data_IF_057763852583
#
_entry.id   IF_057763852583
#
_cell.length_a   1.000
_cell.length_b   1.000
_cell.length_c   1.000
_cell.angle_alpha   90.00
_cell.angle_beta   90.00
_cell.angle_gamma   90.00
#
_symmetry.space_group_name_H-M   'P 1'
#
loop_
_entity.id
_entity.type
_entity.pdbx_description
1 polymer ?
#
# COMPACT_ATOMS: atom_id res chain seq x y z
N UNK A 1 21.47 -14.30 9.33
CA UNK A 1 20.02 -13.80 9.73
C UNK A 1 20.03 -12.28 9.52
N UNK A 2 19.42 -11.90 8.76
CA UNK A 2 19.24 -10.16 8.32
C UNK A 2 18.53 -9.62 9.66
N UNK A 3 19.24 -9.10 10.14
CA UNK A 3 18.65 -8.20 11.14
C UNK A 3 18.64 -6.89 10.33
N UNK A 4 16.86 -6.30 9.91
CA UNK A 4 16.48 -5.57 9.21
C UNK A 4 16.25 -4.07 10.41
N UNK A 5 17.69 -3.52 10.14
CA UNK A 5 18.09 -2.23 10.61
C UNK A 5 16.61 -1.28 10.69
N UNK A 6 17.27 -0.20 11.52
CA UNK A 6 16.27 1.13 11.55
C UNK A 6 16.60 1.68 9.71
N UNK A 7 15.49 1.66 9.10
CA UNK A 7 15.73 2.71 7.49
C UNK A 7 16.39 3.49 8.02
N UNK A 8 17.49 3.69 6.71
CA UNK A 8 18.53 4.99 6.93
C UNK A 8 18.02 5.99 5.85
N UNK A 9 17.15 5.07 4.65
CA UNK A 9 16.81 6.01 3.59
C UNK A 9 15.62 6.10 3.27
N UNK A 10 14.74 6.75 2.55
CA UNK A 10 13.41 6.64 1.77
C UNK A 10 13.39 5.84 0.66
N UNK A 11 12.55 4.73 1.25
CA UNK A 11 12.59 3.21 0.51
C UNK A 11 13.45 2.75 0.36
N UNK A 12 14.28 2.34 1.44
CA UNK A 12 15.11 1.23 1.83
C UNK A 12 14.23 -0.08 2.39
N UNK A 13 13.12 0.28 2.95
CA UNK A 13 12.31 -0.82 3.78
C UNK A 13 10.84 -0.47 3.22
N UNK A 14 9.78 -0.72 2.72
CA UNK A 14 8.67 -0.81 2.25
C UNK A 14 7.75 -1.55 2.42
N UNK A 15 6.66 -1.44 3.54
CA UNK A 15 6.09 -2.55 3.78
C UNK A 15 4.69 -2.51 2.80
N UNK A 16 3.97 -3.57 2.39
CA UNK A 16 2.90 -3.18 0.95
C UNK A 16 1.96 -4.59 1.52
N UNK A 17 0.67 -4.01 1.61
CA UNK A 17 -0.36 -4.64 1.94
C UNK A 17 -2.05 -4.24 1.62
N UNK A 18 -2.67 -5.05 1.46
CA UNK A 18 -4.34 -5.08 0.54
C UNK A 18 -5.24 -4.43 2.05
N UNK A 19 -6.25 -3.57 1.70
CA UNK A 19 -7.29 -3.44 2.21
C UNK A 19 -8.34 -3.93 1.36
N UNK A 20 -8.51 -5.46 1.59
CA UNK A 20 -9.57 -5.81 0.74
C UNK A 20 -11.29 -5.59 1.31
N UNK A 21 -11.72 -6.07 0.16
CA UNK A 21 -13.26 -6.36 0.65
C UNK A 21 -13.92 -4.63 0.87
N UNK A 22 -13.32 -3.44 0.64
CA UNK A 22 -13.98 -2.37 0.11
C UNK A 22 -14.87 -2.23 -0.41
N UNK A 23 -16.27 -1.06 0.19
CA UNK A 23 -17.24 -1.05 -1.19
C UNK A 23 -17.35 -0.37 -2.51
N UNK A 24 -17.61 -0.59 -3.32
CA UNK A 24 -17.53 0.17 -4.47
C UNK A 24 -17.26 1.90 -4.43
N UNK A 25 -15.95 2.31 -4.65
CA UNK A 25 -15.26 3.63 -4.82
C UNK A 25 -15.33 4.42 -6.05
N UNK A 26 -15.52 5.59 -6.44
CA UNK A 26 -14.54 6.12 -7.53
C UNK A 26 -15.68 5.93 -8.89
N UNK A 27 -15.50 6.23 -9.83
CA UNK A 27 -15.86 6.42 -11.00
C UNK A 27 -16.04 4.32 -11.53
N UNK A 28 -15.14 4.22 -11.36
CA UNK A 28 -14.14 2.49 -11.59
C UNK A 28 -14.83 1.75 -10.40
N UNK A 29 -15.51 1.51 -9.81
CA UNK A 29 -15.88 0.78 -8.62
C UNK A 29 -14.98 -0.10 -7.79
N UNK A 30 -13.63 0.77 -7.53
CA UNK A 30 -12.73 0.05 -6.81
C UNK A 30 -12.88 -0.71 -5.78
N UNK A 31 -12.54 -1.30 -5.45
CA UNK A 31 -12.85 -2.49 -4.26
C UNK A 31 -12.14 -2.73 -3.07
N UNK A 32 -10.70 -2.55 -3.46
CA UNK A 32 -9.35 -2.89 -2.92
C UNK A 32 -8.44 -1.62 -2.73
N UNK A 33 -7.56 -1.42 -2.14
CA UNK A 33 -6.58 -0.72 -1.79
C UNK A 33 -5.34 -0.79 -1.57
N UNK A 34 -4.28 -0.98 -2.10
CA UNK A 34 -2.95 -1.39 -1.49
C UNK A 34 -2.30 -0.07 -1.13
N UNK A 35 -2.09 -0.54 0.30
CA UNK A 35 -1.61 0.40 1.41
C UNK A 35 0.18 0.44 1.01
N UNK A 36 0.98 1.27 0.94
CA UNK A 36 2.28 1.20 1.12
C UNK A 36 3.05 2.32 1.82
N UNK A 37 3.82 1.64 3.07
CA UNK A 37 4.51 2.29 4.18
C UNK A 37 5.85 2.06 4.09
N UNK A 38 6.32 3.36 3.67
CA UNK A 38 7.99 3.52 3.83
C UNK A 38 7.97 3.66 5.00
N UNK A 39 9.34 3.09 5.88
CA UNK A 39 9.79 2.68 7.66
C UNK A 39 10.20 4.05 7.11
N UNK A 40 10.61 5.13 6.48
CA UNK A 40 11.46 6.18 6.73
C UNK A 40 10.77 7.62 6.45
N UNK A 41 9.79 7.63 5.11
CA UNK A 41 9.15 9.13 5.09
C UNK A 41 7.72 8.71 4.63
N UNK A 42 6.80 8.11 3.93
CA UNK A 42 5.78 8.33 3.60
C UNK A 42 4.94 6.82 3.65
N UNK A 43 3.99 7.29 3.45
CA UNK A 43 2.71 5.76 3.28
C UNK A 43 1.50 6.54 1.83
N UNK A 44 1.53 5.61 1.35
CA UNK A 44 0.83 5.75 -0.21
C UNK A 44 -0.22 4.66 -0.48
N UNK A 45 -1.42 5.43 -0.94
CA UNK A 45 -2.59 4.40 -1.13
C UNK A 45 -3.02 3.90 -2.64
N UNK A 46 -3.19 2.93 -3.12
CA UNK A 46 -3.33 2.99 -4.41
C UNK A 46 -4.58 2.33 -4.78
N UNK A 47 -5.96 3.03 -5.05
CA UNK A 47 -7.53 2.28 -5.44
C UNK A 47 -6.82 1.25 -6.07
N UNK A 48 -7.68 0.02 -6.20
CA UNK A 48 -7.57 -1.08 -7.00
C UNK A 48 -8.85 -1.86 -7.06
N UNK A 49 -8.69 -2.93 -8.04
CA UNK A 49 -9.74 -3.54 -8.13
C UNK A 49 -9.21 -5.17 -7.53
N UNK A 50 -10.27 -5.78 -7.16
CA UNK A 50 -9.37 -7.34 -6.93
C UNK A 50 -9.03 -8.08 -8.06
N UNK A 51 -9.55 -7.67 -9.01
CA UNK A 51 -9.20 -8.46 -10.45
C UNK A 51 -7.85 -8.13 -10.84
N UNK A 52 -7.50 -7.23 -10.57
CA UNK A 52 -5.53 -6.54 -11.12
C UNK A 52 -4.82 -7.85 -10.78
N UNK A 53 -4.64 -8.06 -12.19
CA UNK A 53 -3.62 -9.23 -11.85
C UNK A 53 -2.08 -8.44 -11.07
N UNK A 54 -1.45 -9.55 -10.99
CA UNK A 54 0.29 -9.22 -10.84
C UNK A 54 1.10 -8.58 -11.45
N UNK A 55 0.45 -8.49 -12.59
CA UNK A 55 1.18 -7.28 -13.60
C UNK A 55 0.64 -6.16 -13.39
N UNK A 56 -0.88 -6.06 -13.54
CA UNK A 56 -1.34 -4.48 -13.15
C UNK A 56 -0.62 -4.22 -12.18
N UNK A 57 -0.39 -4.32 -11.37
CA UNK A 57 0.01 -3.68 -10.06
C UNK A 57 1.37 -3.49 -9.80
N UNK A 58 2.12 -4.29 -10.58
CA UNK A 58 4.03 -4.17 -10.96
C UNK A 58 3.67 -3.17 -11.80
N UNK A 59 2.68 -2.78 -12.81
CA UNK A 59 2.70 -1.39 -13.39
C UNK A 59 2.43 0.13 -12.78
N UNK A 60 1.82 -0.47 -12.15
CA UNK A 60 0.65 1.03 -10.51
C UNK A 60 2.45 1.30 -10.04
N UNK A 61 2.89 0.25 -9.47
CA UNK A 61 4.11 0.85 -8.40
C UNK A 61 5.00 0.92 -9.50
N UNK A 62 5.19 0.48 -10.34
CA UNK A 62 6.30 0.66 -11.36
C UNK A 62 6.20 2.57 -11.62
N UNK A 63 4.79 2.55 -12.31
CA UNK A 63 4.87 4.10 -12.38
C UNK A 63 4.01 5.42 -11.70
N UNK A 64 4.01 4.77 -10.74
CA UNK A 64 3.80 5.48 -8.95
C UNK A 64 4.43 5.70 -7.87
N UNK A 65 5.52 5.15 -8.18
CA UNK A 65 6.05 4.70 -7.02
C UNK A 65 7.84 4.98 -7.93
N UNK A 66 7.92 3.90 -8.35
CA UNK A 66 9.83 3.70 -9.01
C UNK A 66 10.19 4.96 -9.48
N UNK A 67 9.27 5.33 -10.71
CA UNK A 67 9.90 5.89 -11.81
C UNK A 67 9.95 7.56 -11.16
N UNK A 68 9.46 8.09 -10.33
CA UNK A 68 9.26 9.08 -9.21
C UNK A 68 10.41 9.31 -8.17
N UNK A 69 10.60 8.09 -7.33
CA UNK A 69 11.03 8.01 -5.92
C UNK A 69 12.70 7.20 -6.11
N UNK A 70 12.49 6.00 -7.44
CA UNK A 70 13.65 4.77 -7.57
C UNK A 70 13.29 3.81 -6.84
N UNK A 71 14.37 2.86 -7.20
CA UNK A 71 13.94 1.48 -7.15
C UNK A 71 13.51 1.25 -5.27
N UNK A 72 12.49 -0.11 -4.95
CA UNK A 72 12.50 0.05 -3.74
C UNK A 72 13.75 -1.38 -3.33
N UNK A 73 14.17 -0.73 -2.43
CA UNK A 73 15.47 -2.03 -2.09
C UNK A 73 14.85 -3.23 -0.96
N UNK A 74 13.85 -3.42 0.11
CA UNK A 74 13.31 -4.31 0.46
C UNK A 74 11.83 -3.63 0.51
N UNK A 75 10.86 -5.29 0.09
CA UNK A 75 9.85 -5.35 -0.09
C UNK A 75 9.03 -6.21 1.14
N UNK A 76 8.12 -5.93 2.17
CA UNK A 76 7.87 -6.76 2.83
C UNK A 76 6.22 -7.01 2.53
N UNK A 77 5.77 -8.08 2.26
CA UNK A 77 4.45 -8.19 1.65
C UNK A 77 3.86 -9.73 2.84
N UNK A 78 2.61 -9.36 3.10
CA UNK A 78 2.21 -10.50 3.82
C UNK A 78 1.15 -11.58 2.71
N UNK A 79 1.70 -12.31 2.36
CA UNK A 79 0.88 -13.44 1.69
C UNK A 79 -0.15 -13.37 0.54
N UNK A 80 0.22 -11.90 -0.19
CA UNK A 80 -1.01 -11.83 -1.50
C UNK A 80 -0.23 -12.88 -2.86
N UNK A 81 -0.84 -13.90 -3.28
CA UNK A 81 -0.34 -14.21 -4.75
C UNK A 81 -0.34 -13.27 -5.98
N UNK A 82 -0.29 -11.81 -5.55
CA UNK A 82 0.10 -10.87 -6.46
C UNK A 82 1.42 -10.42 -6.45
N UNK A 83 2.17 -11.10 -5.37
CA UNK A 83 3.69 -10.64 -5.21
C UNK A 83 4.61 -11.98 -5.24
N UNK A 84 4.07 -13.20 -5.40
CA UNK A 84 4.54 -14.55 -5.68
C UNK A 84 4.48 -14.67 -7.10
N UNK A 85 3.97 -14.01 -8.10
CA UNK A 85 3.96 -13.91 -9.15
C UNK A 85 5.59 -14.32 -9.79
N UNK A 86 5.49 -14.98 -11.14
CA UNK A 86 7.31 -14.83 -11.79
C UNK A 86 7.57 -13.53 -12.41
N UNK A 87 6.63 -12.36 -12.63
CA UNK A 87 6.39 -11.36 -12.53
C UNK A 87 7.68 -10.92 -11.83
N UNK A 88 7.58 -11.01 -10.43
CA UNK A 88 8.37 -10.38 -10.14
C UNK A 88 9.64 -10.80 -9.53
N UNK A 89 9.46 -12.60 -9.43
CA UNK A 89 10.74 -13.07 -9.59
C UNK A 89 11.91 -12.87 -10.67
N UNK A 90 11.20 -12.36 -11.90
CA UNK A 90 12.19 -11.81 -13.10
C UNK A 90 12.77 -10.04 -12.96
N UNK A 91 11.63 -9.11 -12.21
CA UNK A 91 12.28 -8.10 -11.80
C UNK A 91 13.28 -7.90 -10.72
N UNK A 92 12.82 -8.77 -9.34
CA UNK A 92 13.97 -9.28 -8.43
C UNK A 92 14.96 -9.83 -9.04
N UNK A 93 15.49 -10.91 -10.58
CA UNK A 93 16.46 -11.49 -11.36
C UNK A 93 16.96 -10.38 -12.25
N UNK A 94 16.23 -9.14 -12.75
CA UNK A 94 16.89 -8.06 -13.31
C UNK A 94 17.84 -6.96 -12.99
N UNK A 95 17.03 -7.06 -11.31
CA UNK A 95 17.25 -5.39 -10.68
C UNK A 95 18.52 -6.36 -9.33
N UNK A 96 18.48 -7.29 -9.58
CA UNK A 96 19.60 -8.27 -8.50
C UNK A 96 19.33 -7.70 -6.75
N UNK A 97 20.19 -7.37 -6.38
CA UNK A 97 20.12 -7.55 -4.60
C UNK A 97 19.78 -6.09 -4.69
N UNK A 98 18.97 -5.23 -5.45
CA UNK A 98 18.22 -3.95 -5.43
C UNK A 98 17.08 -3.89 -5.25
N UNK A 99 16.52 -4.81 -5.34
CA UNK A 99 14.84 -5.28 -5.31
C UNK A 99 14.83 -6.83 -4.46
N UNK A 100 14.75 -6.84 -3.00
CA UNK A 100 14.66 -7.83 -2.04
C UNK A 100 13.35 -7.99 -2.05
N UNK A 101 12.52 -9.04 -2.37
CA UNK A 101 10.78 -9.95 -1.69
C UNK A 101 11.14 -10.83 -1.15
N UNK A 102 11.15 -10.03 0.82
CA UNK A 102 11.26 -10.43 1.91
C UNK A 102 9.45 -10.83 2.01
N UNK A 103 9.29 -12.53 2.11
CA UNK A 103 8.00 -13.14 2.29
C UNK A 103 8.39 -13.28 4.20
N UNK A 104 9.54 -12.84 4.64
CA UNK A 104 9.82 -14.00 5.59
C UNK A 104 9.44 -13.09 7.19
N UNK A 105 8.10 -13.15 7.21
CA UNK A 105 7.10 -12.79 8.83
C UNK A 105 8.52 -12.75 9.89
N UNK A 106 9.30 -11.67 10.42
CA UNK A 106 9.93 -11.24 11.48
C UNK A 106 9.50 -10.33 12.32
N UNK A 107 8.44 -10.50 13.23
CA UNK A 107 7.42 -9.59 13.91
C UNK A 107 8.02 -8.87 15.20
N UNK A 108 9.56 -8.71 15.17
CA UNK A 108 10.20 -7.68 15.81
C UNK A 108 10.95 -6.95 15.19
N UNK A 109 10.60 -6.85 13.49
CA UNK A 109 11.05 -5.92 13.03
C UNK A 109 10.43 -4.99 12.41
N UNK A 110 8.54 -5.74 12.46
CA UNK A 110 7.50 -5.13 11.69
C UNK A 110 6.08 -4.97 12.21
N UNK A 111 6.16 -4.70 13.81
CA UNK A 111 5.24 -4.42 14.59
C UNK A 111 4.78 -3.14 14.66
N UNK A 112 5.53 -2.25 14.00
CA UNK A 112 5.36 -0.54 13.61
C UNK A 112 4.93 -1.10 12.72
N UNK A 113 4.93 -0.93 11.46
CA UNK A 113 4.42 -1.04 10.23
C UNK A 113 3.20 -1.76 10.12
N UNK A 114 3.14 -3.21 10.52
CA UNK A 114 1.82 -3.63 10.64
C UNK A 114 0.79 -3.06 11.44
N UNK A 115 0.72 -2.39 12.72
CA UNK A 115 0.02 -1.57 13.49
C UNK A 115 0.04 -0.07 12.42
N UNK A 116 0.67 0.21 11.66
CA UNK A 116 0.74 1.42 10.56
C UNK A 116 -0.66 0.90 9.68
N UNK A 117 -0.33 -0.37 8.93
CA UNK A 117 -1.43 -1.06 8.16
C UNK A 117 -2.74 -0.97 8.76
N UNK A 118 -2.86 -1.58 9.36
CA UNK A 118 -3.86 -2.14 10.38
C UNK A 118 -5.00 -0.64 10.95
N UNK A 119 -3.89 0.65 11.28
CA UNK A 119 -4.64 1.45 11.52
C UNK A 119 -5.30 2.47 10.00
N UNK A 120 -4.49 2.18 9.23
CA UNK A 120 -4.82 2.83 8.26
C UNK A 120 -6.29 2.20 7.43
N UNK A 121 -5.91 0.23 7.69
CA UNK A 121 -7.54 -0.23 6.79
C UNK A 121 -8.12 0.46 7.64
N UNK A 122 -8.35 0.35 9.34
CA UNK A 122 -9.64 1.11 10.27
C UNK A 122 -10.31 2.16 9.46
N UNK A 123 -8.99 3.36 9.12
CA UNK A 123 -9.41 4.33 9.23
C UNK A 123 -10.38 4.22 7.71
N UNK A 124 -9.83 3.32 6.91
CA UNK A 124 -10.35 3.28 5.10
C UNK A 124 -11.74 2.63 5.48
N UNK A 125 -11.72 1.87 6.23
CA UNK A 125 -12.96 1.11 6.58
C UNK A 125 -14.13 2.08 7.31
N UNK A 126 -13.54 2.81 7.83
CA UNK A 126 -14.69 3.73 8.98
C UNK A 126 -15.12 4.74 7.85
N UNK A 127 -14.21 5.34 7.05
CA UNK A 127 -14.84 6.56 6.09
C UNK A 127 -15.49 5.93 4.87
N UNK A 128 -14.97 4.40 4.51
CA UNK A 128 -16.05 3.68 3.43
C UNK A 128 -17.43 3.69 3.95
N UNK A 129 -17.42 3.47 5.43
CA UNK A 129 -19.31 3.06 5.97
C UNK A 129 -19.42 4.50 5.64
N UNK A 130 -18.80 5.45 6.51
CA UNK A 130 -19.88 6.89 5.94
C UNK A 130 -20.04 7.55 5.32
N UNK A 131 -18.95 7.23 4.31
CA UNK A 131 -19.28 7.71 2.89
C UNK A 131 -20.48 6.72 2.04
N UNK A 132 -20.93 6.00 2.67
CA UNK A 132 -22.57 5.02 2.22
C UNK A 132 -23.22 5.86 2.31
N UNK A 133 -23.59 6.19 3.82
CA UNK A 133 -25.11 6.96 4.59
C UNK A 133 -24.61 8.13 4.03
N UNK A 134 -23.99 9.00 3.34
CA UNK A 134 -23.79 10.20 2.73
C UNK A 134 -24.52 10.00 1.57
N UNK A 135 -24.12 9.19 0.71
CA UNK A 135 -24.69 8.99 -0.36
C UNK A 135 -25.77 8.72 -0.80
N UNK A 136 -26.32 8.30 0.41
CA UNK A 136 -28.09 8.24 0.27
C UNK A 136 -29.00 9.22 0.98
N UNK A 137 -27.97 10.68 1.45
CA UNK A 137 -28.77 11.98 2.23
C UNK A 137 -28.50 13.11 1.40
N UNK A 138 -27.48 13.47 1.46
CA UNK A 138 -27.33 14.72 0.98
C UNK A 138 -26.69 15.00 -0.59
N UNK A 139 -26.70 13.86 -1.23
CA UNK A 139 -26.21 13.91 -2.47
C UNK A 139 -24.54 14.51 -2.70
N UNK A 140 -23.82 14.35 -2.02
CA UNK A 140 -22.28 14.43 -1.62
C UNK A 140 -21.50 12.82 -1.66
N UNK A 141 -20.99 12.72 -2.80
CA UNK A 141 -20.54 11.25 -3.31
C UNK A 141 -18.69 11.32 -1.93
N UNK A 142 -19.04 11.87 -0.82
CA UNK A 142 -17.51 11.55 -0.21
C UNK A 142 -17.50 9.79 -0.31
N UNK A 143 -17.04 8.81 -1.44
CA UNK A 143 -16.27 7.28 -1.55
C UNK A 143 -15.27 7.92 -0.85
N UNK A 144 -14.88 6.68 -0.65
CA UNK A 144 -13.54 6.48 -0.03
C UNK A 144 -12.36 6.79 -1.09
N UNK A 145 -12.75 6.73 -2.24
CA UNK A 145 -11.44 7.11 -3.36
C UNK A 145 -11.13 8.47 -3.16
N UNK A 146 -12.35 9.62 -2.87
CA UNK A 146 -11.90 11.15 -3.04
C UNK A 146 -11.63 11.46 -1.95
N UNK A 147 -11.21 10.43 -0.88
CA UNK A 147 -10.95 11.25 0.78
C UNK A 147 -8.86 10.33 0.62
N UNK A 148 -8.91 9.79 -0.32
CA UNK A 148 -7.66 9.27 -0.05
C UNK A 148 -6.67 10.57 -0.25
N UNK A 149 -6.47 11.61 -1.28
CA UNK A 149 -5.65 12.65 -0.91
C UNK A 149 -5.73 13.74 0.47
N UNK A 150 -6.95 13.42 1.23
CA UNK A 150 -7.20 14.14 2.42
C UNK A 150 -6.15 13.17 3.41
N UNK A 151 -6.29 11.77 3.32
CA UNK A 151 -5.96 10.48 4.22
C UNK A 151 -3.85 10.80 4.04
N UNK A 152 -3.66 10.94 2.92
CA UNK A 152 -1.95 11.28 2.41
C UNK A 152 -1.60 12.46 3.30
N UNK A 153 -2.32 13.40 3.18
CA UNK A 153 -2.31 15.17 3.47
C UNK A 153 -1.78 14.89 4.84
N UNK A 154 -2.75 14.13 5.83
CA UNK A 154 -3.17 14.18 6.81
C UNK A 154 -1.93 13.14 7.91
N UNK A 155 -1.57 12.26 7.01
CA UNK A 155 -0.55 11.31 7.44
C UNK A 155 1.18 11.97 7.30
N UNK A 156 1.22 13.01 6.30
CA UNK A 156 2.32 13.88 5.97
C UNK A 156 2.72 14.98 7.20
N UNK A 157 1.34 15.36 7.46
CA UNK A 157 1.40 16.67 8.23
C UNK A 157 1.36 16.28 10.21
N UNK A 158 0.61 14.99 10.24
CA UNK A 158 1.00 14.10 11.83
C UNK A 158 2.45 14.09 12.12
N UNK A 159 3.08 15.05 12.85
CA UNK A 159 4.07 14.84 13.69
C UNK A 159 4.41 13.55 14.45
N UNK A 160 5.29 12.65 13.69
CA UNK A 160 6.06 11.26 14.16
C UNK A 160 7.68 11.68 15.24
#
# INVERSE_FOLDING_TARGET
>A
MIQIQQAKYALEIVHMDWVTALPPGGDRSLNECLVLVDRYSKKKFFPCNKFETSMDTAIMIWNRVISHTGLLQNIISDGFPKFTSYLWKNLHNLFGEKLLFSTAYHPQNYGIAERMIQNLEKMIRRFSFYGLESKESDGFTHDWCTLIPALELEYKTSIN
#
